data_IF_084104276235
#
_entry.id   IF_084104276235
#
_cell.length_a   1.000
_cell.length_b   1.000
_cell.length_c   1.000
_cell.angle_alpha   90.00
_cell.angle_beta   90.00
_cell.angle_gamma   90.00
#
_symmetry.space_group_name_H-M   'P 1'
#
loop_
_entity.id
_entity.type
_entity.pdbx_description
1 polymer ?
#
# COMPACT_ATOMS: atom_id res chain seq x y z
N UNK A 1 20.01 25.99 15.34
CA UNK A 1 19.72 24.60 16.40
C UNK A 1 20.24 23.63 15.46
N UNK A 2 21.04 22.73 16.23
CA UNK A 2 21.80 21.10 15.24
C UNK A 2 21.03 21.05 14.11
N UNK A 3 21.31 20.61 13.21
CA UNK A 3 20.75 20.29 11.84
C UNK A 3 20.43 18.65 12.13
N UNK A 4 19.95 18.08 13.57
CA UNK A 4 19.79 16.41 13.68
C UNK A 4 18.49 16.17 13.12
N UNK A 5 19.65 15.23 12.40
CA UNK A 5 18.28 14.32 11.43
C UNK A 5 17.88 13.04 11.63
N UNK A 6 18.32 13.15 13.01
CA UNK A 6 17.45 11.18 14.02
C UNK A 6 16.65 11.95 14.80
N UNK A 7 16.08 11.07 15.16
CA UNK A 7 14.83 10.91 16.32
C UNK A 7 14.55 9.81 16.68
N UNK A 8 14.33 9.22 18.25
CA UNK A 8 13.50 7.80 18.67
C UNK A 8 11.92 8.23 17.96
N UNK A 9 11.94 6.46 17.74
CA UNK A 9 10.18 6.75 17.93
C UNK A 9 9.81 6.86 19.23
N UNK A 10 8.52 7.16 19.61
CA UNK A 10 7.77 6.99 20.58
C UNK A 10 6.95 5.74 21.08
N UNK A 11 6.81 5.31 22.41
CA UNK A 11 5.89 4.31 22.73
C UNK A 11 4.72 4.19 21.52
N UNK A 12 4.18 5.31 21.39
CA UNK A 12 3.07 5.05 20.39
C UNK A 12 3.23 4.71 19.21
N UNK A 13 4.17 5.09 18.47
CA UNK A 13 5.17 4.88 16.88
C UNK A 13 5.37 3.46 17.14
N UNK A 14 6.39 3.65 18.08
CA UNK A 14 6.67 1.66 18.71
C UNK A 14 5.52 0.61 18.21
N UNK A 15 4.64 0.92 19.00
CA UNK A 15 3.16 -0.17 18.60
C UNK A 15 2.52 0.10 17.02
N UNK A 16 2.58 1.33 16.33
CA UNK A 16 2.25 1.05 15.50
C UNK A 16 3.10 0.32 14.34
N UNK A 17 4.27 0.93 14.33
CA UNK A 17 5.43 -0.13 13.79
C UNK A 17 5.29 -1.71 13.79
N UNK A 18 5.11 -2.31 15.13
CA UNK A 18 4.61 -3.42 15.95
C UNK A 18 3.34 -4.24 14.77
N UNK A 19 2.37 -3.35 14.92
CA UNK A 19 1.16 -3.81 14.29
C UNK A 19 1.25 -3.88 12.69
N UNK A 20 2.11 -2.59 11.94
CA UNK A 20 2.55 -2.75 10.86
C UNK A 20 3.44 -4.02 10.06
N UNK A 21 4.28 -4.17 11.67
CA UNK A 21 5.07 -5.44 11.42
C UNK A 21 4.59 -6.91 11.20
N UNK A 22 3.66 -7.01 12.33
CA UNK A 22 3.09 -8.34 12.87
C UNK A 22 1.82 -8.74 11.67
N UNK A 23 1.00 -7.27 10.77
CA UNK A 23 -0.08 -7.63 9.92
C UNK A 23 0.54 -8.56 9.31
N UNK A 24 -0.68 -9.61 8.73
CA UNK A 24 -0.33 -10.65 7.91
C UNK A 24 -1.10 -9.72 6.65
N UNK A 25 0.16 -10.07 5.45
CA UNK A 25 -0.10 -9.46 4.23
C UNK A 25 0.08 -10.45 3.06
N UNK A 26 -1.26 -10.40 2.51
CA UNK A 26 -1.11 -11.64 1.39
C UNK A 26 0.16 -10.88 -0.31
N UNK A 27 0.67 -12.18 -0.36
CA UNK A 27 0.92 -12.47 -1.82
C UNK A 27 0.69 -12.94 -2.75
N UNK A 28 0.01 -12.69 -3.41
CA UNK A 28 -0.87 -13.04 -4.74
C UNK A 28 -0.21 -13.60 -5.57
N UNK A 29 -0.11 -15.11 -5.78
CA UNK A 29 0.03 -16.46 -6.74
C UNK A 29 -0.25 -15.82 -8.13
N UNK A 30 0.19 -15.71 -9.28
CA UNK A 30 -0.42 -16.00 -10.84
C UNK A 30 -0.64 -17.35 -10.97
N UNK A 31 -1.97 -17.46 -12.06
CA UNK A 31 -2.58 -18.54 -12.15
C UNK A 31 -2.63 -19.57 -11.23
N UNK A 32 -2.01 -20.60 -11.24
CA UNK A 32 -2.69 -21.69 -10.05
C UNK A 32 -1.83 -21.82 -8.46
N UNK A 33 -0.61 -20.90 -8.79
CA UNK A 33 -0.09 -20.88 -7.62
C UNK A 33 -0.92 -20.44 -6.19
N UNK A 34 -0.83 -20.41 -4.96
CA UNK A 34 -1.59 -20.00 -3.58
C UNK A 34 -1.01 -19.07 -3.67
N UNK A 35 -2.17 -18.31 -2.75
CA UNK A 35 -1.27 -16.54 -2.36
C UNK A 35 -0.53 -17.17 -0.92
N UNK A 36 0.30 -16.44 -0.53
CA UNK A 36 1.52 -16.63 0.48
C UNK A 36 0.80 -15.53 1.64
N UNK A 37 0.82 -16.11 2.77
CA UNK A 37 0.30 -15.21 3.95
C UNK A 37 1.73 -15.27 4.72
N UNK A 38 2.08 -13.77 4.41
CA UNK A 38 3.29 -13.11 5.09
C UNK A 38 3.09 -12.04 6.40
N UNK A 39 4.04 -12.08 7.26
CA UNK A 39 4.33 -11.06 8.19
C UNK A 39 5.32 -10.68 7.47
N UNK A 40 5.89 -9.17 7.65
CA UNK A 40 6.36 -8.03 6.90
C UNK A 40 8.20 -8.60 8.34
N UNK A 41 7.68 -9.09 9.27
CA UNK A 41 9.08 -8.87 10.40
C UNK A 41 9.18 -10.78 9.63
N UNK A 42 8.54 -11.36 9.58
CA UNK A 42 9.12 -12.53 9.08
C UNK A 42 10.13 -12.78 7.84
N UNK A 43 9.26 -12.23 6.64
CA UNK A 43 10.38 -11.78 5.53
C UNK A 43 11.11 -11.51 5.58
N UNK A 44 11.41 -9.52 6.31
CA UNK A 44 12.46 -9.10 6.31
C UNK A 44 13.39 -10.09 7.30
N UNK A 45 12.96 -10.57 8.16
CA UNK A 45 14.17 -11.64 9.13
C UNK A 45 15.13 -12.90 8.45
N UNK A 46 13.76 -13.13 7.00
CA UNK A 46 14.34 -14.21 6.72
C UNK A 46 15.24 -13.92 5.64
N UNK A 47 15.06 -12.93 4.50
CA UNK A 47 15.96 -12.10 3.69
C UNK A 47 16.96 -12.02 4.36
N UNK A 48 17.03 -11.24 5.53
CA UNK A 48 18.34 -10.70 5.94
C UNK A 48 19.36 -11.60 6.09
N UNK A 49 18.60 -12.65 7.17
CA UNK A 49 19.74 -13.76 7.54
C UNK A 49 20.04 -14.42 6.49
N UNK A 50 18.93 -15.11 5.25
CA UNK A 50 19.65 -15.40 4.17
C UNK A 50 20.58 -14.45 3.01
N UNK A 51 20.64 -13.60 3.12
CA UNK A 51 21.04 -12.49 2.17
C UNK A 51 23.24 -13.11 3.43
N UNK A 52 23.16 -12.49 4.32
CA UNK A 52 24.07 -12.63 5.33
C UNK A 52 24.74 -14.18 5.15
N UNK A 53 24.27 -15.17 4.96
CA UNK A 53 24.78 -16.72 5.17
C UNK A 53 25.02 -16.96 3.54
N UNK A 54 24.60 -16.30 2.62
CA UNK A 54 25.39 -16.10 1.08
C UNK A 54 26.20 -15.33 0.89
N UNK A 55 26.58 -14.70 1.72
CA UNK A 55 27.95 -13.57 2.23
C UNK A 55 28.16 -12.18 1.57
N UNK A 56 26.50 -11.75 1.74
CA UNK A 56 25.92 -10.41 0.74
C UNK A 56 26.20 -9.64 2.80
N UNK A 57 26.98 -8.82 2.80
CA UNK A 57 27.27 -7.32 3.74
C UNK A 57 25.74 -6.61 3.85
N UNK A 58 25.34 -6.90 4.72
CA UNK A 58 23.89 -6.37 5.39
C UNK A 58 24.33 -5.04 6.10
N UNK A 59 24.01 -3.95 5.87
CA UNK A 59 24.52 -2.92 7.16
C UNK A 59 23.75 -2.44 7.89
N UNK A 60 22.68 -2.43 7.00
CA UNK A 60 21.00 -2.08 8.34
C UNK A 60 20.42 -2.50 7.61
N UNK A 61 18.93 -2.91 8.41
CA UNK A 61 17.59 -2.39 7.55
C UNK A 61 16.50 -1.43 7.79
N UNK A 62 15.46 -0.70 6.47
CA UNK A 62 14.82 0.05 7.02
C UNK A 62 13.38 -0.07 6.35
N UNK A 63 12.48 0.38 7.08
CA UNK A 63 11.72 1.19 6.05
C UNK A 63 11.18 2.40 6.00
N UNK A 64 10.91 2.45 4.71
CA UNK A 64 11.06 3.78 3.68
C UNK A 64 9.72 3.95 3.41
N UNK A 65 9.61 5.32 2.81
CA UNK A 65 8.05 5.32 2.15
C UNK A 65 7.35 5.87 2.60
N UNK A 66 5.87 6.26 2.08
CA UNK A 66 4.45 6.69 2.55
C UNK A 66 4.30 5.28 3.91
N UNK A 67 4.89 4.51 4.34
CA UNK A 67 5.09 3.84 5.59
C UNK A 67 5.69 4.49 6.52
N UNK A 68 6.70 4.68 6.44
CA UNK A 68 7.65 5.60 7.61
C UNK A 68 6.92 6.75 8.09
N UNK A 69 6.23 7.71 6.95
CA UNK A 69 5.02 8.42 7.42
C UNK A 69 4.32 7.86 7.97
N UNK A 70 3.41 7.01 7.55
CA UNK A 70 2.31 6.60 8.57
C UNK A 70 2.47 5.89 10.09
N UNK A 71 3.71 5.31 10.08
CA UNK A 71 4.20 5.11 11.65
C UNK A 71 4.41 6.66 12.69
N UNK A 72 5.13 7.35 11.95
CA UNK A 72 5.29 8.65 12.51
C UNK A 72 3.89 9.28 12.50
N UNK A 73 2.97 9.37 11.92
CA UNK A 73 1.79 10.72 12.01
C UNK A 73 0.35 9.61 11.69
N UNK A 74 -0.17 8.51 12.47
CA UNK A 74 -0.67 7.73 11.76
C UNK A 74 -2.37 8.40 12.22
N UNK A 75 -2.27 9.04 12.82
CA UNK A 75 -3.29 9.99 13.44
C UNK A 75 -3.38 11.13 12.58
N UNK A 76 -2.84 11.32 11.83
CA UNK A 76 -2.79 12.85 10.84
C UNK A 76 -3.64 12.21 9.39
N UNK A 77 -4.44 11.31 8.77
CA UNK A 77 -4.86 11.09 8.04
C UNK A 77 -3.93 10.48 7.06
N UNK A 78 -2.78 10.32 7.47
CA UNK A 78 -1.62 10.00 6.38
C UNK A 78 -1.97 8.37 6.43
N UNK A 79 -1.94 7.58 4.86
CA UNK A 79 -2.41 6.78 4.79
C UNK A 79 -0.84 5.87 4.06
N UNK A 80 -0.25 4.94 3.62
CA UNK A 80 0.69 4.24 3.27
C UNK A 80 -0.27 2.98 2.12
N UNK A 81 0.79 2.90 1.31
CA UNK A 81 0.35 2.01 0.12
C UNK A 81 1.12 0.69 -0.11
N UNK A 82 2.44 0.99 -0.34
CA UNK A 82 3.33 -0.15 -0.27
C UNK A 82 4.17 0.16 0.78
N UNK A 83 4.76 -1.62 1.42
CA UNK A 83 5.59 -2.13 1.94
C UNK A 83 7.10 -1.78 1.61
N UNK A 84 7.46 -0.13 1.72
CA UNK A 84 9.10 -0.06 0.91
C UNK A 84 10.28 -0.83 2.41
N UNK A 85 10.97 -2.00 2.04
CA UNK A 85 12.11 -2.23 2.80
C UNK A 85 12.93 -2.06 2.02
N UNK A 86 13.96 -1.67 2.60
CA UNK A 86 15.35 -1.00 2.06
C UNK A 86 16.36 -1.92 2.97
N UNK A 87 17.48 -2.90 2.19
CA UNK A 87 18.67 -3.12 2.82
C UNK A 87 19.14 -2.65 2.56
N UNK A 88 20.46 -1.51 3.45
CA UNK A 88 21.96 -1.43 2.94
C UNK A 88 22.65 -2.37 2.78
N UNK A 89 22.94 -2.75 1.59
CA UNK A 89 23.97 -3.77 1.20
C UNK A 89 25.56 -3.45 0.17
N UNK A 90 26.33 -4.51 0.61
CA UNK A 90 27.93 -4.71 -0.50
C UNK A 90 27.30 -5.44 -1.62
N UNK A 91 27.08 -4.20 -2.69
CA UNK A 91 26.96 -5.32 -4.32
C UNK A 91 27.84 -4.88 -4.93
N UNK A 92 29.44 -5.32 -4.77
CA UNK A 92 30.57 -4.81 -5.91
C UNK A 92 30.83 -5.66 -7.07
N UNK A 93 29.82 -6.17 -7.33
CA UNK A 93 29.82 -6.95 -8.83
C UNK A 93 28.64 -7.24 -9.13
N UNK A 94 28.01 -8.11 -10.23
CA UNK A 94 27.21 -8.36 -10.97
C UNK A 94 26.58 -10.08 -9.93
N UNK A 95 27.78 -10.33 -9.99
CA UNK A 95 27.37 -12.25 -8.80
C UNK A 95 27.09 -11.82 -7.66
N UNK A 96 26.84 -10.54 -7.24
CA UNK A 96 26.24 -10.68 -5.89
C UNK A 96 24.59 -9.97 -6.10
N UNK A 97 24.51 -9.10 -7.25
CA UNK A 97 22.72 -8.58 -7.72
C UNK A 97 22.07 -9.80 -7.87
N UNK A 98 22.67 -11.56 -8.73
CA UNK A 98 22.25 -12.21 -8.97
C UNK A 98 22.21 -13.31 -7.59
N UNK A 99 22.66 -13.20 -6.45
CA UNK A 99 22.86 -13.99 -4.95
C UNK A 99 21.29 -13.20 -4.39
N UNK A 100 21.54 -12.17 -4.42
CA UNK A 100 20.15 -11.34 -4.01
C UNK A 100 19.23 -11.67 -4.69
N UNK A 101 18.77 -11.64 -5.68
CA UNK A 101 17.75 -12.17 -6.57
C UNK A 101 17.21 -13.61 -6.29
N UNK A 102 18.78 -14.50 -6.13
CA UNK A 102 18.20 -15.87 -5.87
C UNK A 102 17.57 -16.48 -4.10
N UNK A 103 18.33 -15.50 -3.38
CA UNK A 103 18.25 -15.14 -1.99
C UNK A 103 16.44 -15.30 -2.04
N UNK A 104 16.28 -13.83 -2.66
CA UNK A 104 14.43 -13.38 -1.91
C UNK A 104 13.53 -14.51 -2.87
N UNK A 105 13.93 -15.09 -3.73
CA UNK A 105 13.30 -16.04 -4.22
C UNK A 105 13.24 -17.08 -3.77
N UNK A 106 14.10 -17.56 -3.40
CA UNK A 106 14.53 -19.14 -2.20
C UNK A 106 13.55 -18.64 -0.76
N UNK A 107 13.54 -17.58 -0.39
CA UNK A 107 12.52 -17.00 0.67
C UNK A 107 11.23 -17.47 0.38
N UNK A 108 10.92 -16.70 -0.65
CA UNK A 108 9.39 -17.20 -1.03
C UNK A 108 9.06 -18.67 -0.83
N UNK A 109 9.84 -19.52 -1.30
CA UNK A 109 9.55 -20.92 -1.23
C UNK A 109 9.19 -21.35 -0.24
N UNK A 110 9.91 -20.97 1.34
CA UNK A 110 9.39 -21.13 2.93
C UNK A 110 8.18 -20.84 2.99
N UNK A 111 7.38 -19.38 2.51
CA UNK A 111 6.41 -19.15 2.75
C UNK A 111 5.11 -19.93 2.11
N UNK A 112 5.47 -20.85 1.19
CA UNK A 112 4.51 -21.42 0.57
C UNK A 112 3.69 -22.53 1.27
N UNK A 113 2.06 -22.62 1.54
CA UNK A 113 1.71 -23.85 2.47
C UNK A 113 1.75 -24.85 2.62
N UNK A 114 1.59 -25.65 3.87
CA UNK A 114 2.06 -27.01 3.82
C UNK A 114 0.89 -27.46 3.03
N UNK A 115 1.80 -28.70 2.79
CA UNK A 115 1.59 -29.58 1.49
C UNK A 115 1.61 -29.41 -0.15
N UNK A 116 2.14 -27.98 -0.44
CA UNK A 116 2.97 -27.65 -1.68
C UNK A 116 4.30 -28.90 -1.87
N UNK A 117 4.18 -29.46 -2.74
CA UNK A 117 5.10 -30.31 -3.16
C UNK A 117 6.57 -29.36 -3.35
N UNK A 118 7.21 -28.84 -3.27
CA UNK A 118 8.35 -27.64 -3.52
C UNK A 118 9.76 -28.58 -4.46
N UNK A 119 9.55 -30.09 -4.59
CA UNK A 119 10.62 -30.67 -5.29
C UNK A 119 11.32 -30.16 -6.93
N UNK A 120 9.75 -29.55 -7.43
CA UNK A 120 9.96 -29.28 -9.17
C UNK A 120 9.61 -27.78 -8.94
N UNK A 121 9.79 -26.99 -7.99
CA UNK A 121 9.25 -25.82 -7.95
C UNK A 121 10.66 -25.10 -8.11
N UNK A 122 10.62 -24.45 -9.50
CA UNK A 122 11.81 -23.93 -9.36
C UNK A 122 11.77 -22.38 -9.26
N UNK A 123 13.48 -21.78 -8.86
CA UNK A 123 13.18 -19.76 -8.51
C UNK A 123 12.71 -19.28 -9.60
N UNK A 124 12.67 -19.52 -11.21
CA UNK A 124 12.08 -18.76 -12.44
C UNK A 124 10.84 -18.96 -11.87
N UNK A 125 9.75 -20.28 -11.61
CA UNK A 125 8.17 -20.17 -11.40
C UNK A 125 8.18 -19.30 -10.29
N UNK A 126 8.57 -19.11 -9.01
CA UNK A 126 8.90 -18.36 -8.41
C UNK A 126 8.85 -16.94 -8.30
N UNK A 127 9.45 -16.56 -9.56
CA UNK A 127 9.82 -15.16 -10.16
C UNK A 127 8.45 -15.09 -10.82
N UNK A 128 8.19 -15.89 -12.30
CA UNK A 128 6.69 -15.48 -12.95
C UNK A 128 5.70 -15.90 -12.20
N UNK A 129 5.26 -16.21 -10.85
CA UNK A 129 4.28 -16.48 -10.23
C UNK A 129 4.13 -15.31 -8.90
N UNK A 130 5.01 -14.64 -8.83
CA UNK A 130 4.83 -13.97 -7.46
C UNK A 130 5.50 -12.30 -7.22
N UNK A 131 6.43 -12.23 -8.46
CA UNK A 131 7.19 -10.89 -8.77
C UNK A 131 6.39 -9.61 -9.83
N UNK A 132 5.91 -8.90 -8.92
CA UNK A 132 5.19 -8.01 -10.02
C UNK A 132 6.28 -7.12 -11.26
N UNK A 133 7.28 -7.14 -10.14
CA UNK A 133 8.65 -6.11 -10.66
C UNK A 133 9.63 -6.79 -10.12
N UNK A 134 10.94 -6.28 -11.16
CA UNK A 134 12.27 -6.26 -11.00
C UNK A 134 12.90 -5.17 -11.62
N UNK A 135 14.13 -4.76 -10.96
CA UNK A 135 14.74 -3.45 -10.91
C UNK A 135 16.32 -3.75 -10.69
N UNK A 136 17.14 -3.45 -11.93
CA UNK A 136 18.60 -3.76 -11.33
C UNK A 136 18.99 -2.29 -12.10
N UNK A 137 19.99 -1.54 -11.05
CA UNK A 137 20.15 -0.33 -11.51
C UNK A 137 21.99 -0.27 -10.94
N UNK A 138 22.97 0.04 -11.78
CA UNK A 138 24.45 -0.25 -11.69
C UNK A 138 25.33 0.69 -12.67
N UNK A 139 25.22 1.94 -12.30
CA UNK A 139 25.77 2.71 -13.02
C UNK A 139 26.88 3.95 -11.68
N UNK A 140 27.75 4.35 -11.97
CA UNK A 140 28.87 4.93 -11.14
C UNK A 140 27.81 6.11 -9.88
N UNK A 141 26.86 6.81 -9.86
CA UNK A 141 25.84 7.21 -9.20
C UNK A 141 24.90 6.42 -8.12
N UNK A 142 24.38 5.16 -8.86
CA UNK A 142 23.25 4.45 -7.97
C UNK A 142 23.79 2.94 -8.51
N UNK A 143 23.66 2.12 -7.68
CA UNK A 143 23.69 0.99 -7.22
C UNK A 143 22.82 0.00 -6.56
N UNK A 144 21.83 -0.08 -7.05
CA UNK A 144 20.55 -1.11 -6.05
C UNK A 144 19.87 -1.88 -7.35
N UNK A 145 19.04 -3.19 -6.31
CA UNK A 145 17.93 -3.65 -7.22
C UNK A 145 17.01 -3.38 -6.17
N UNK A 146 15.50 -3.70 -6.81
CA UNK A 146 14.55 -3.55 -6.25
C UNK A 146 13.40 -5.07 -6.93
N UNK A 147 13.10 -5.96 -5.93
CA UNK A 147 11.90 -6.70 -6.02
C UNK A 147 10.54 -6.31 -5.46
N UNK A 148 9.63 -6.41 -6.31
CA UNK A 148 8.27 -5.75 -5.50
C UNK A 148 7.31 -7.34 -5.87
N UNK A 149 6.61 -7.46 -4.37
CA UNK A 149 6.02 -8.46 -4.82
C UNK A 149 4.64 -8.55 -4.75
N UNK A 150 3.89 -9.35 -5.70
CA UNK A 150 2.62 -8.67 -6.18
C UNK A 150 1.37 -8.77 -5.25
N UNK A 151 0.70 -8.40 -4.89
CA UNK A 151 -0.49 -7.45 -4.02
C UNK A 151 -1.57 -7.08 -4.66
N UNK A 152 -2.56 -8.00 -5.35
CA UNK A 152 -3.85 -7.44 -6.04
C UNK A 152 -4.49 -6.21 -5.24
N UNK A 153 -4.72 -6.04 -3.80
CA UNK A 153 -5.12 -5.14 -2.88
C UNK A 153 -4.69 -3.22 -2.99
N UNK A 154 -3.01 -3.65 -3.65
CA UNK A 154 -2.49 -2.45 -3.39
C UNK A 154 -1.75 -1.88 -2.39
N UNK A 155 -1.35 -3.33 -1.65
CA UNK A 155 -0.02 -3.24 -0.37
C UNK A 155 0.56 -3.76 -0.81
N UNK A 156 1.41 -3.17 -1.84
CA UNK A 156 2.60 -4.37 -2.89
C UNK A 156 3.82 -4.60 -1.45
N UNK A 157 4.68 -5.67 -1.65
CA UNK A 157 5.75 -5.65 -0.36
C UNK A 157 6.93 -5.58 -1.60
N UNK A 158 7.81 -4.09 -0.95
CA UNK A 158 8.86 -3.50 -2.02
C UNK A 158 9.96 -3.74 -0.83
N UNK A 159 11.15 -4.75 -1.60
CA UNK A 159 12.51 -5.16 -1.48
C UNK A 159 13.57 -4.99 -1.88
N UNK A 160 14.01 -3.46 -1.82
CA UNK A 160 15.18 -2.72 -2.37
C UNK A 160 16.50 -2.91 -1.65
N UNK A 161 17.57 -3.08 -2.37
CA UNK A 161 18.70 -3.68 -1.89
C UNK A 161 19.45 -2.62 -2.53
N UNK A 162 20.13 -1.87 -1.69
CA UNK A 162 20.70 -0.15 -1.87
C UNK A 162 22.07 -0.68 -1.48
N UNK A 163 23.06 -0.08 -2.25
CA UNK A 163 24.39 -0.41 -2.19
C UNK A 163 25.01 1.35 -2.36
N UNK A 164 24.26 2.14 -3.33
CA UNK A 164 24.34 3.46 -3.50
C UNK A 164 23.66 4.09 -3.90
N UNK A 165 22.76 5.09 -3.65
CA UNK A 165 21.42 5.97 -4.43
C UNK A 165 21.57 7.18 -3.97
N UNK A 166 22.09 7.68 -4.82
CA UNK A 166 21.81 9.18 -5.10
C UNK A 166 20.74 10.13 -4.63
N UNK A 167 19.39 9.72 -4.78
CA UNK A 167 18.16 10.63 -4.70
C UNK A 167 17.16 9.68 -3.66
N UNK A 168 17.12 10.20 -2.48
CA UNK A 168 16.92 8.99 -1.47
C UNK A 168 15.06 9.92 -0.66
N UNK A 169 14.92 10.70 -1.56
CA UNK A 169 13.59 11.30 -1.37
C UNK A 169 13.28 12.49 -1.96
N UNK A 170 12.15 12.81 -2.32
CA UNK A 170 11.68 13.62 -3.46
C UNK A 170 11.20 14.92 -2.58
N UNK A 171 10.05 14.96 -1.37
CA UNK A 171 9.80 15.68 -0.37
C UNK A 171 10.32 15.27 0.87
N UNK A 172 9.76 16.57 1.99
CA UNK A 172 10.37 16.26 3.05
C UNK A 172 9.21 15.11 4.04
N UNK A 173 8.13 15.04 3.49
CA UNK A 173 6.96 14.10 3.71
C UNK A 173 7.36 12.61 3.31
N UNK A 174 8.71 12.39 2.50
CA UNK A 174 8.40 11.31 2.29
C UNK A 174 10.19 11.01 2.20
N UNK A 175 10.51 11.53 3.20
CA UNK A 175 12.11 11.39 3.70
C UNK A 175 12.35 10.46 4.51
N UNK A 176 11.61 10.13 5.61
CA UNK A 176 11.82 9.13 6.15
C UNK A 176 12.00 7.73 6.05
N UNK A 177 13.25 7.32 7.07
CA UNK A 177 13.18 5.98 7.22
C UNK A 177 14.13 5.36 8.41
N UNK A 178 13.03 4.49 8.78
CA UNK A 178 12.90 3.50 10.20
C UNK A 178 13.78 2.91 10.54
N UNK A 179 14.91 2.51 11.49
CA UNK A 179 15.71 1.65 11.10
C UNK A 179 15.19 0.44 12.34
N UNK A 180 15.28 -0.77 11.44
CA UNK A 180 14.58 -2.49 11.68
C UNK A 180 15.39 -2.67 12.91
N UNK A 181 16.73 -2.73 13.04
CA UNK A 181 17.49 -4.00 13.43
C UNK A 181 16.98 -4.24 14.57
N UNK A 182 17.44 -3.06 15.86
CA UNK A 182 16.51 -3.34 17.09
C UNK A 182 15.47 -3.97 17.23
N UNK A 183 14.10 -3.27 16.06
CA UNK A 183 13.31 -4.40 16.75
C UNK A 183 13.22 -5.78 15.87
N UNK A 184 13.64 -5.92 14.40
CA UNK A 184 14.23 -7.78 14.32
C UNK A 184 14.82 -8.28 15.18
N UNK A 185 15.59 -7.91 16.29
CA UNK A 185 16.65 -8.28 17.48
C UNK A 185 15.51 -8.82 17.78
N UNK A 186 14.47 -7.69 18.78
CA UNK A 186 13.72 -8.09 20.08
C UNK A 186 12.70 -8.82 19.33
N UNK A 187 12.48 -9.37 18.15
CA UNK A 187 11.44 -9.96 18.08
C UNK A 187 12.01 -11.50 17.71
N UNK A 188 13.53 -11.44 17.71
CA UNK A 188 14.55 -12.83 18.00
C UNK A 188 14.66 -13.54 19.54
N UNK A 189 14.43 -12.50 20.41
CA UNK A 189 14.22 -12.68 21.89
C UNK A 189 13.05 -13.67 22.32
N UNK A 190 12.87 -14.85 22.73
CA UNK A 190 12.15 -16.10 23.14
C UNK A 190 11.61 -14.86 24.28
N UNK A 191 9.92 -15.15 24.11
CA UNK A 191 9.39 -14.76 25.36
C UNK A 191 9.28 -13.41 25.14
N UNK A 192 10.12 -12.35 24.59
CA UNK A 192 9.72 -10.71 24.46
C UNK A 192 8.34 -10.57 24.55
N UNK A 193 7.80 -9.47 25.52
CA UNK A 193 6.67 -8.83 25.24
C UNK A 193 6.79 -7.30 24.99
N UNK A 194 6.97 -6.96 23.88
CA UNK A 194 6.66 -5.35 23.99
C UNK A 194 5.62 -4.76 24.62
N UNK A 195 6.35 -3.66 25.92
CA UNK A 195 5.79 -3.32 27.02
C UNK A 195 6.09 -1.38 26.95
N UNK A 196 5.17 -1.01 27.58
CA UNK A 196 6.02 0.80 27.66
C UNK A 196 7.18 0.92 27.71
N UNK A 197 7.09 -0.34 29.53
CA UNK A 197 8.30 -0.18 30.38
C UNK A 197 9.48 -0.70 29.70
N UNK A 198 9.38 -1.91 28.73
CA UNK A 198 10.43 -2.56 28.18
C UNK A 198 10.15 -2.82 26.22
N UNK A 199 10.93 -2.00 25.85
CA UNK A 199 10.68 -2.14 23.94
C UNK A 199 11.83 -1.80 23.53
N UNK A 200 12.39 -1.98 22.07
CA UNK A 200 13.48 -1.83 21.70
C UNK A 200 14.06 -0.01 21.36
N UNK A 201 14.54 0.54 21.86
CA UNK A 201 15.23 1.85 20.66
C UNK A 201 15.01 1.78 19.76
N UNK A 202 13.88 2.50 18.50
CA UNK A 202 14.15 2.65 17.56
C UNK A 202 14.11 4.09 17.13
N UNK A 203 15.15 4.26 15.81
CA UNK A 203 15.77 5.02 15.47
C UNK A 203 15.29 5.24 14.00
N UNK A 204 14.90 6.54 14.20
CA UNK A 204 14.31 7.55 12.35
C UNK A 204 14.92 8.06 11.98
N UNK A 205 15.65 8.39 10.71
CA UNK A 205 16.13 9.10 10.05
C UNK A 205 15.18 10.48 8.80
N UNK A 206 15.66 11.32 9.20
CA UNK A 206 14.65 12.42 7.69
C UNK A 206 16.23 12.15 6.95
N UNK A 207 16.22 11.65 5.51
CA UNK A 207 16.62 12.57 4.63
C UNK A 207 16.63 13.87 4.10
N UNK A 208 15.66 14.55 4.23
CA UNK A 208 15.52 15.89 4.12
C UNK A 208 16.34 16.37 5.15
N UNK A 209 17.31 16.10 6.03
CA UNK A 209 18.13 17.35 6.93
C UNK A 209 17.91 17.14 8.15
N UNK A 210 16.86 17.90 8.20
CA UNK A 210 16.47 18.54 9.88
C UNK A 210 15.25 18.21 10.11
N UNK A 211 14.71 16.87 11.66
CA UNK A 211 13.72 15.81 11.75
C UNK A 211 12.92 16.20 11.93
N UNK A 212 12.72 17.44 12.89
CA UNK A 212 11.61 18.22 13.15
C UNK A 212 11.24 19.00 12.17
N UNK A 213 11.91 19.35 11.37
CA UNK A 213 10.68 20.51 10.35
C UNK A 213 10.67 19.69 9.62
N UNK A 214 10.90 18.09 9.07
CA UNK A 214 10.24 17.47 8.42
C UNK A 214 9.26 17.25 8.95
N UNK A 215 8.85 16.64 9.94
CA UNK A 215 7.91 16.32 11.30
C UNK A 215 7.19 17.05 11.41
N UNK A 216 6.96 18.90 11.01
CA UNK A 216 6.72 19.84 11.56
C UNK A 216 6.02 19.51 9.88
N UNK A 217 6.10 19.55 9.06
CA UNK A 217 5.61 19.58 7.36
C UNK A 217 4.78 18.28 7.01
N UNK A 218 4.81 17.32 7.83
CA UNK A 218 4.10 15.83 7.83
C UNK A 218 3.00 16.00 8.82
N UNK A 219 3.03 16.85 9.82
CA UNK A 219 1.81 16.42 10.92
C UNK A 219 0.53 17.63 10.09
N UNK A 220 1.43 18.79 9.54
CA UNK A 220 0.78 19.53 9.04
C UNK A 220 0.13 19.73 7.64
N UNK A 221 0.61 18.74 7.10
CA UNK A 221 0.70 18.80 5.74
C UNK A 221 0.99 19.26 4.40
N UNK A 222 2.37 19.78 4.88
CA UNK A 222 2.68 21.22 4.30
C UNK A 222 3.90 19.80 2.81
N UNK A 223 4.02 20.73 2.03
CA UNK A 223 4.39 20.13 0.88
C UNK A 223 6.17 21.38 0.36
N UNK A 224 7.59 20.69 0.80
CA UNK A 224 8.55 21.21 1.49
C UNK A 224 9.58 20.36 0.41
N UNK A 225 10.85 20.54 -0.22
CA UNK A 225 11.75 19.98 -0.45
C UNK A 225 13.03 20.88 -0.85
N UNK A 226 14.48 20.68 -0.17
CA UNK A 226 15.69 20.97 -0.46
C UNK A 226 16.81 20.70 -1.77
N UNK A 227 16.06 19.79 -2.67
CA UNK A 227 16.57 19.73 -3.57
C UNK A 227 16.16 18.99 -4.84
N UNK A 228 15.41 20.43 -5.74
CA UNK A 228 14.56 20.55 -6.40
C UNK A 228 15.58 19.98 -7.66
N UNK A 229 17.00 20.29 -7.57
CA UNK A 229 17.90 19.44 -8.31
C UNK A 229 17.79 17.89 -8.98
N UNK A 230 17.29 17.12 -7.77
CA UNK A 230 17.36 16.05 -7.81
C UNK A 230 16.05 15.43 -8.11
N UNK A 231 14.70 16.18 -8.12
CA UNK A 231 13.69 15.70 -8.72
C UNK A 231 13.48 15.45 -10.24
N UNK A 232 13.05 14.50 -10.29
CA UNK A 232 12.46 13.72 -11.92
C UNK A 232 11.24 13.84 -12.66
N UNK A 233 10.27 13.47 -13.22
CA UNK A 233 9.54 13.87 -14.27
C UNK A 233 8.42 13.20 -12.96
N UNK A 234 8.58 11.91 -12.53
CA UNK A 234 7.47 11.48 -11.26
C UNK A 234 7.31 12.77 -10.45
N UNK A 235 8.17 13.07 -10.14
CA UNK A 235 7.71 14.23 -8.83
C UNK A 235 6.38 15.47 -9.42
N UNK A 236 6.20 15.68 -10.39
CA UNK A 236 5.28 16.34 -10.79
C UNK A 236 3.58 15.37 -10.57
N UNK A 237 4.09 14.35 -10.91
CA UNK A 237 3.21 13.09 -10.41
C UNK A 237 2.88 13.31 -9.03
N UNK A 238 3.67 12.87 -7.98
CA UNK A 238 3.67 12.92 -6.35
C UNK A 238 3.28 14.28 -6.02
N UNK A 239 3.80 15.03 -6.76
CA UNK A 239 3.39 16.59 -6.56
C UNK A 239 1.78 16.63 -6.41
N UNK A 240 1.20 16.43 -7.20
CA UNK A 240 -0.26 16.27 -7.66
C UNK A 240 -1.16 15.54 -6.96
N UNK A 241 -0.59 14.89 -6.37
CA UNK A 241 -0.98 13.74 -5.30
C UNK A 241 -0.88 14.26 -4.07
N UNK A 242 0.27 14.80 -3.42
CA UNK A 242 0.00 15.33 -2.05
C UNK A 242 -0.76 16.70 -2.22
N UNK A 243 -1.15 17.68 -3.08
CA UNK A 243 -2.31 18.28 -3.28
C UNK A 243 -3.38 18.02 -2.93
N UNK A 244 -4.07 16.53 -4.15
CA UNK A 244 -5.73 15.89 -3.69
C UNK A 244 -5.89 15.14 -2.53
N UNK A 245 -4.63 15.14 -1.58
CA UNK A 245 -4.27 14.60 -0.09
C UNK A 245 -4.58 15.42 0.54
N UNK A 246 -4.71 16.96 0.63
CA UNK A 246 -4.78 18.29 0.94
C UNK A 246 -3.59 18.75 1.76
N UNK A 247 -2.29 18.14 0.81
CA UNK A 247 -1.07 18.81 1.07
C UNK A 247 -1.11 20.25 0.97
N UNK A 248 -0.66 21.27 1.58
CA UNK A 248 -0.08 22.66 0.99
C UNK A 248 1.32 23.01 0.82
N UNK A 249 1.68 23.76 -0.19
CA UNK A 249 2.77 24.19 -0.21
C UNK A 249 3.28 25.03 1.00
N UNK A 250 4.66 25.15 1.64
CA UNK A 250 5.28 25.84 2.68
C UNK A 250 5.58 27.04 2.34
N UNK A 251 5.25 27.59 1.05
CA UNK A 251 5.10 29.30 0.48
C UNK A 251 4.89 28.96 -1.08
N UNK A 252 3.97 30.05 -1.05
CA UNK A 252 3.21 29.79 -2.56
C UNK A 252 4.17 30.58 -3.50
N UNK A 253 5.65 31.63 -3.24
CA UNK A 253 6.52 32.12 -4.47
C UNK A 253 7.21 31.24 -4.81
N UNK A 254 7.61 30.41 -3.72
CA UNK A 254 8.57 29.40 -3.66
C UNK A 254 8.09 27.97 -4.76
N UNK A 255 6.84 27.87 -4.64
CA UNK A 255 6.18 26.68 -5.05
C UNK A 255 5.80 26.56 -6.65
N UNK A 256 5.60 28.01 -7.20
CA UNK A 256 6.07 28.20 -8.62
C UNK A 256 7.11 28.09 -9.32
N UNK A 257 7.92 28.27 -8.62
CA UNK A 257 9.49 27.85 -9.01
C UNK A 257 9.49 26.63 -9.54
N UNK A 258 9.05 26.00 -8.32
CA UNK A 258 8.77 24.65 -8.11
C UNK A 258 8.17 23.95 -9.37
N UNK A 259 7.39 24.19 -9.15
CA UNK A 259 6.43 24.06 -10.38
C UNK A 259 6.91 23.97 -12.00
N UNK A 260 7.22 24.76 -12.45
CA UNK A 260 8.12 25.25 -13.52
C UNK A 260 9.08 24.50 -13.86
N UNK A 261 9.79 24.18 -12.77
CA UNK A 261 11.09 22.75 -12.60
C UNK A 261 10.39 21.29 -12.90
N UNK A 262 9.43 21.32 -12.32
CA UNK A 262 8.64 19.77 -11.92
C UNK A 262 8.10 19.84 -13.75
N UNK A 263 7.12 20.65 -13.87
CA UNK A 263 6.75 21.00 -15.37
C UNK A 263 7.98 20.72 -16.56
N UNK A 264 8.93 21.33 -16.13
CA UNK A 264 9.94 21.14 -17.32
C UNK A 264 10.61 19.63 -17.06
N UNK A 265 11.18 18.89 -16.21
CA UNK A 265 11.62 17.82 -15.86
C UNK A 265 10.65 16.75 -16.22
N UNK A 266 9.43 16.81 -16.08
CA UNK A 266 8.53 16.06 -16.77
C UNK A 266 8.47 15.78 -18.40
N UNK A 267 8.09 16.88 -19.12
CA UNK A 267 8.35 17.26 -20.36
C UNK A 267 9.69 16.59 -20.92
N UNK A 268 11.13 16.87 -20.12
CA UNK A 268 12.32 16.43 -20.71
C UNK A 268 12.47 14.74 -20.19
N UNK A 269 12.00 14.03 -19.41
CA UNK A 269 11.69 12.99 -18.67
C UNK A 269 10.86 11.91 -19.60
N UNK A 270 9.72 12.74 -20.39
CA UNK A 270 8.74 11.97 -20.98
C UNK A 270 8.40 12.99 -22.44
N UNK A 271 9.28 13.24 -22.87
CA UNK A 271 9.24 14.18 -24.38
C UNK A 271 7.71 13.40 -25.43
N UNK A 272 7.44 12.42 -25.51
CA UNK A 272 6.00 11.75 -26.21
C UNK A 272 4.72 12.11 -25.22
N UNK A 273 3.69 12.51 -26.16
CA UNK A 273 2.18 12.72 -25.42
C UNK A 273 1.56 11.11 -25.28
N UNK A 274 2.37 9.81 -26.07
CA UNK A 274 1.77 8.54 -26.02
C UNK A 274 2.80 7.80 -24.40
N UNK A 275 4.56 8.38 -24.10
CA UNK A 275 4.76 7.90 -22.82
C UNK A 275 4.27 8.61 -21.76
N UNK A 276 3.73 9.94 -21.98
CA UNK A 276 3.13 10.95 -20.54
C UNK A 276 1.75 10.03 -20.03
N UNK A 277 1.22 9.78 -21.53
CA UNK A 277 -0.12 8.86 -20.88
C UNK A 277 0.05 7.63 -20.34
N UNK A 278 0.75 6.88 -21.02
CA UNK A 278 1.45 5.83 -19.94
C UNK A 278 1.84 5.75 -18.71
N UNK A 279 2.32 7.10 -18.47
CA UNK A 279 2.98 7.24 -17.28
C UNK A 279 1.90 7.75 -16.40
N UNK A 280 1.09 8.57 -16.31
CA UNK A 280 -0.29 8.41 -15.68
C UNK A 280 -1.17 7.60 -15.72
N UNK A 281 -1.33 7.03 -16.45
CA UNK A 281 -2.39 6.10 -16.65
C UNK A 281 -1.29 4.45 -15.46
N UNK A 282 -0.13 4.33 -15.83
CA UNK A 282 0.27 2.95 -14.51
C UNK A 282 0.18 4.27 -13.08
N UNK A 283 0.32 5.35 -13.28
CA UNK A 283 0.31 6.17 -12.13
C UNK A 283 -0.84 6.12 -10.94
N UNK A 284 -2.23 6.38 -12.26
CA UNK A 284 -3.78 6.09 -11.39
C UNK A 284 -3.98 4.69 -10.77
N UNK A 285 -2.88 3.93 -12.21
CA UNK A 285 -3.40 2.38 -11.61
C UNK A 285 -2.67 2.20 -10.63
N UNK A 286 -1.29 2.46 -9.78
CA UNK A 286 -0.81 2.23 -8.45
C UNK A 286 -1.56 3.19 -7.55
N UNK A 287 -1.77 4.26 -7.59
CA UNK A 287 -2.20 5.35 -6.51
C UNK A 287 -3.11 5.29 -6.15
N UNK A 288 -3.94 4.84 -6.72
CA UNK A 288 -5.93 5.52 -6.75
C UNK A 288 -6.46 4.19 -7.07
N UNK A 289 -6.32 2.95 -6.55
CA UNK A 289 -7.23 1.83 -6.78
C UNK A 289 -8.05 1.74 -5.72
N UNK A 290 -9.63 1.65 -6.20
CA UNK A 290 -10.65 1.95 -5.43
C UNK A 290 -10.97 3.03 -5.19
N UNK A 291 -10.18 4.63 -5.85
CA UNK A 291 -10.82 5.43 -5.66
C UNK A 291 -11.04 6.75 -6.70
N UNK A 292 -12.07 6.23 -7.32
CA UNK A 292 -12.33 6.51 -8.62
C UNK A 292 -12.94 8.00 -8.97
N UNK A 293 -13.43 8.72 -8.21
CA UNK A 293 -13.36 9.90 -7.61
C UNK A 293 -12.16 10.28 -7.42
N UNK A 294 -11.19 10.67 -6.78
CA UNK A 294 -9.97 10.92 -6.36
C UNK A 294 -9.01 10.75 -7.59
N UNK A 295 -9.34 9.94 -8.70
CA UNK A 295 -8.47 9.69 -10.00
C UNK A 295 -9.41 11.25 -11.05
N UNK A 296 -10.73 11.65 -10.97
CA UNK A 296 -10.55 13.04 -11.57
C UNK A 296 -10.51 14.08 -10.61
N UNK A 297 -10.58 13.87 -10.14
CA UNK A 297 -9.76 15.36 -9.08
C UNK A 297 -7.70 15.42 -9.55
N UNK A 298 -7.42 14.02 -9.30
CA UNK A 298 -6.09 14.00 -9.35
C UNK A 298 -5.73 14.56 -10.97
N UNK A 299 -6.37 14.09 -11.86
CA UNK A 299 -6.28 14.55 -13.06
C UNK A 299 -6.16 16.11 -13.79
N UNK A 300 -7.52 16.90 -12.74
CA UNK A 300 -7.75 18.01 -12.77
C UNK A 300 -6.75 19.11 -12.32
N UNK A 301 -6.40 17.98 -11.06
CA UNK A 301 -5.11 19.11 -10.13
C UNK A 301 -4.00 19.09 -11.02
N UNK A 302 -3.58 17.77 -12.05
CA UNK A 302 -2.57 17.82 -12.61
C UNK A 302 -2.25 18.70 -13.91
N UNK A 303 -3.94 19.09 -14.80
CA UNK A 303 -4.58 19.40 -15.72
C UNK A 303 -4.01 20.93 -15.35
N UNK A 304 -4.09 21.37 -14.28
CA UNK A 304 -3.85 23.06 -13.54
C UNK A 304 -2.56 23.24 -13.69
N UNK A 305 -1.64 22.60 -12.90
CA UNK A 305 -0.60 22.62 -12.70
C UNK A 305 0.31 22.64 -14.18
N UNK A 306 -0.34 21.90 -15.13
CA UNK A 306 0.48 22.00 -16.60
C UNK A 306 -0.11 22.99 -17.46
N UNK A 307 -1.10 23.67 -16.90
CA UNK A 307 -1.84 25.04 -17.93
C UNK A 307 -1.02 26.20 -17.34
N UNK A 308 -1.21 26.22 -15.84
CA UNK A 308 -0.50 27.07 -15.39
C UNK A 308 1.09 27.32 -15.14
N UNK A 309 1.68 26.34 -15.35
CA UNK A 309 3.04 26.52 -14.90
C UNK A 309 4.09 25.91 -16.12
N UNK A 310 3.69 25.60 -16.87
CA UNK A 310 4.35 25.36 -18.43
C UNK A 310 5.16 26.53 -19.15
N UNK A 311 6.09 26.82 -19.24
CA UNK A 311 6.63 27.66 -19.99
C UNK A 311 6.53 27.78 -21.34
N UNK A 312 6.27 29.22 -22.25
CA UNK A 312 5.48 29.27 -23.21
C UNK A 312 6.31 28.68 -24.78
N UNK A 313 7.80 28.15 -24.60
CA UNK A 313 8.49 27.53 -25.69
C UNK A 313 7.80 26.06 -26.12
N UNK A 314 6.94 25.69 -25.26
CA UNK A 314 6.58 24.58 -25.22
C UNK A 314 4.98 24.51 -25.44
N UNK A 315 4.29 24.91 -26.31
CA UNK A 315 3.30 25.62 -26.17
C UNK A 315 2.29 24.26 -27.21
N UNK A 316 3.14 23.53 -28.09
CA UNK A 316 2.09 22.27 -28.93
C UNK A 316 2.27 21.33 -27.74
N UNK A 317 3.31 20.85 -27.06
CA UNK A 317 3.39 19.44 -26.04
C UNK A 317 2.60 20.16 -25.18
N UNK A 318 2.47 21.54 -24.62
CA UNK A 318 1.12 21.90 -23.53
C UNK A 318 0.25 21.23 -24.17
N UNK A 319 -0.56 21.91 -24.85
CA UNK A 319 -1.44 21.77 -25.52
C UNK A 319 -2.11 20.47 -25.59
N UNK A 320 -1.13 19.43 -26.16
CA UNK A 320 -1.71 17.57 -26.23
C UNK A 320 -1.54 16.59 -25.28
N UNK A 321 -0.49 17.71 -24.30
CA UNK A 321 -0.83 17.07 -22.91
C UNK A 321 -2.13 16.88 -21.98
N UNK A 322 -2.31 18.66 -21.97
CA UNK A 322 -4.02 18.97 -21.71
C UNK A 322 -5.32 18.35 -21.93
N UNK A 323 -4.87 18.67 -23.38
CA UNK A 323 -5.97 17.71 -24.31
C UNK A 323 -6.18 16.12 -23.71
N UNK A 324 -4.58 15.87 -23.68
CA UNK A 324 -4.77 13.93 -23.49
C UNK A 324 -5.36 13.55 -21.66
N UNK A 325 -4.82 14.54 -20.70
CA UNK A 325 -5.32 14.76 -19.43
C UNK A 325 -6.58 14.63 -19.33
N UNK A 326 -7.33 15.74 -19.87
CA UNK A 326 -8.75 16.30 -20.10
C UNK A 326 -9.24 14.69 -20.56
N UNK A 327 -8.40 14.25 -21.59
CA UNK A 327 -9.83 13.12 -21.95
C UNK A 327 -9.58 12.11 -21.43
N UNK A 328 -8.06 12.04 -20.21
CA UNK A 328 -8.58 10.76 -19.18
C UNK A 328 -9.53 11.20 -18.21
N UNK A 329 -9.47 12.44 -17.86
CA UNK A 329 -10.22 12.99 -16.99
C UNK A 329 -12.16 12.55 -16.73
N UNK A 330 -12.59 12.89 -18.31
CA UNK A 330 -13.50 12.41 -18.68
C UNK A 330 -13.89 10.92 -18.80
N UNK A 331 -12.56 9.44 -19.42
CA UNK A 331 -12.98 8.83 -19.13
C UNK A 331 -13.43 8.72 -17.42
N UNK A 332 -12.71 8.91 -16.81
CA UNK A 332 -12.88 8.20 -15.37
C UNK A 332 -13.60 8.97 -15.04
N UNK A 333 -14.25 10.53 -15.23
CA UNK A 333 -15.77 10.75 -14.89
C UNK A 333 -16.91 9.12 -15.61
N UNK A 334 -17.09 9.45 -16.88
CA UNK A 334 -17.93 8.40 -17.28
C UNK A 334 -17.95 6.96 -16.54
N UNK A 335 -16.63 6.31 -15.99
CA UNK A 335 -16.84 5.21 -15.23
C UNK A 335 -17.64 5.32 -13.89
N UNK A 336 -17.24 6.47 -13.30
CA UNK A 336 -18.20 6.51 -11.67
C UNK A 336 -19.61 6.89 -12.65
N UNK A 337 -19.88 7.65 -13.08
CA UNK A 337 -21.62 7.91 -13.58
C UNK A 337 -22.01 5.95 -13.64
N UNK A 338 -21.52 5.67 -14.22
CA UNK A 338 -21.82 4.05 -14.60
C UNK A 338 -21.89 3.17 -13.40
N UNK A 339 -20.82 3.20 -12.93
CA UNK A 339 -21.02 2.46 -11.51
C UNK A 339 -22.02 3.20 -10.38
N UNK A 340 -22.16 4.21 -10.18
CA UNK A 340 -23.77 4.89 -9.20
C UNK A 340 -24.48 4.50 -9.69
N UNK A 341 -24.67 4.96 -11.54
CA UNK A 341 -26.07 4.55 -11.75
C UNK A 341 -26.23 2.63 -11.99
N UNK A 342 -25.41 1.47 -11.85
CA UNK A 342 -25.48 0.12 -11.41
C UNK A 342 -25.72 0.49 -9.95
N UNK A 343 -25.05 0.74 -9.18
CA UNK A 343 -25.09 0.36 -8.07
C UNK A 343 -26.82 1.07 -7.23
N UNK A 344 -27.52 2.25 -8.04
CA UNK A 344 -28.56 2.54 -7.82
C UNK A 344 -30.10 1.66 -8.35
N UNK A 345 -29.54 1.00 -9.62
CA UNK A 345 -30.51 0.12 -10.45
C UNK A 345 -30.37 -1.60 -9.81
N UNK A 346 -29.30 -1.69 -8.78
CA UNK A 346 -29.44 -3.06 -8.39
C UNK A 346 -30.50 -3.42 -7.31
N UNK A 347 -31.35 -1.97 -6.91
CA UNK A 347 -32.21 -2.18 -5.48
C UNK A 347 -33.48 -2.34 -5.86
N UNK A 348 -33.73 -2.19 -7.52
CA UNK A 348 -35.22 -1.87 -8.12
C UNK A 348 -36.03 -2.71 -8.67
N UNK A 349 -35.35 -4.32 -7.92
CA UNK A 349 -36.15 -5.25 -9.12
C UNK A 349 -36.97 -6.28 -8.26
N UNK A 350 -36.78 -5.58 -6.73
CA UNK A 350 -38.33 -5.72 -5.49
C UNK A 350 -39.39 -5.25 -5.14
N UNK A 351 -39.80 -4.58 -5.66
CA UNK A 351 -41.03 -3.68 -5.47
C UNK A 351 -41.79 -2.83 -7.26
N UNK A 352 -42.02 -4.22 -7.70
CA UNK A 352 -42.99 -4.11 -8.60
C UNK A 352 -44.09 -5.38 -8.44
N UNK A 353 -45.00 -5.75 -7.05
CA UNK A 353 -46.02 -6.55 -7.54
C UNK A 353 -46.56 -6.38 -6.36
N UNK A 354 -47.23 -5.41 -6.51
CA UNK A 354 -48.41 -4.76 -5.19
C UNK A 354 -48.97 -3.12 -5.58
N UNK A 355 -49.47 -3.13 -6.11
CA UNK A 355 -50.30 -1.90 -6.99
C UNK A 355 -51.64 -2.44 -7.83
N UNK A 356 -52.42 -3.40 -7.43
CA UNK A 356 -54.07 -2.87 -8.08
C UNK A 356 -54.93 -3.57 -7.35
N UNK A 357 -55.50 -3.68 -5.90
CA UNK A 357 -57.12 -4.05 -5.67
C UNK A 357 -57.21 -3.63 -4.47
N UNK A 358 -58.03 -2.64 -4.20
CA UNK A 358 -58.95 -2.26 -2.93
C UNK A 358 -59.41 -2.05 -3.61
N UNK A 359 -60.74 -2.56 -3.20
CA UNK A 359 -62.40 -2.18 -4.03
C UNK A 359 -63.01 -2.56 -2.32
N UNK A 360 -64.15 -1.90 -1.98
CA UNK A 360 -65.06 -2.25 -0.80
C UNK A 360 -64.55 -2.55 0.56
N UNK A 361 -64.79 -1.10 1.93
CA UNK A 361 -65.89 -1.10 2.30
C UNK A 361 -66.67 -2.26 3.16
N UNK A 362 -65.77 -2.04 4.41
CA UNK A 362 -67.12 -2.37 5.90
C UNK A 362 -68.04 -2.98 5.38
N UNK A 363 -68.01 -4.29 6.46
CA UNK A 363 -69.45 -4.08 7.23
C UNK A 363 -69.32 -4.74 8.43
N UNK A 364 -69.32 -3.53 9.77
CA UNK A 364 -69.83 -4.29 11.41
C UNK A 364 -69.19 -5.71 12.14
N UNK A 365 -68.73 -5.16 13.35
CA UNK A 365 -69.33 -4.87 14.92
C UNK A 365 -68.98 -5.81 15.79
N UNK A 366 -67.85 -5.05 16.66
CA UNK A 366 -68.30 -4.55 17.83
C UNK A 366 -68.49 -5.58 18.95
N UNK A 367 -67.80 -4.89 20.03
CA UNK A 367 -68.00 -5.42 21.52
C UNK A 367 -67.25 -6.31 22.29
N UNK A 368 -66.02 -5.94 22.96
CA UNK A 368 -65.73 -6.54 24.08
C UNK A 368 -66.12 -6.71 25.45
N UNK A 369 -66.06 -7.21 26.49
CA UNK A 369 -64.94 -7.24 26.82
C UNK A 369 -64.27 -8.17 27.97
N UNK A 370 -63.23 -8.47 28.19
CA UNK A 370 -62.45 -8.87 29.73
C UNK A 370 -62.90 -10.34 30.72
N UNK A 371 -61.87 -10.81 31.40
CA UNK A 371 -61.84 -11.04 31.95
C UNK A 371 -60.26 -12.33 32.38
N UNK A 372 -59.17 -11.42 33.27
CA UNK A 372 -57.72 -12.55 33.61
C UNK A 372 -58.00 -13.09 35.14
N UNK A 373 -57.47 -13.46 36.00
CA UNK A 373 -56.21 -14.07 35.50
C UNK A 373 -56.25 -15.94 36.18
N UNK A 374 -54.65 -16.28 35.99
CA UNK A 374 -54.45 -17.27 37.09
C UNK A 374 -53.63 -18.72 36.77
N UNK A 375 -52.37 -19.17 36.53
CA UNK A 375 -51.64 -19.89 37.45
C UNK A 375 -51.70 -21.77 37.04
N UNK A 376 -50.52 -22.11 37.18
CA UNK A 376 -50.66 -23.75 37.51
C UNK A 376 -49.54 -24.04 37.16
N UNK A 377 -48.59 -24.52 37.79
CA UNK A 377 -47.58 -25.69 37.83
C UNK A 377 -47.90 -26.96 37.47
N UNK A 378 -47.44 -28.14 37.06
CA UNK A 378 -46.98 -29.08 37.44
C UNK A 378 -45.79 -29.75 36.62
N UNK A 379 -44.64 -30.26 36.59
CA UNK A 379 -44.32 -31.61 36.90
C UNK A 379 -44.38 -32.55 36.10
N UNK A 380 -44.08 -33.24 35.63
CA UNK A 380 -43.21 -34.58 35.94
C UNK A 380 -42.41 -35.00 34.24
N UNK A 381 -41.32 -35.76 34.50
CA UNK A 381 -40.77 -37.18 34.51
C UNK A 381 -41.41 -37.93 33.44
N UNK A 382 -40.22 -38.38 33.04
CA UNK A 382 -39.35 -39.00 32.89
C UNK A 382 -38.98 -40.15 31.80
N UNK A 383 -38.30 -41.27 32.03
CA UNK A 383 -37.26 -42.55 31.31
C UNK A 383 -37.63 -42.54 29.91
N UNK A 384 -36.35 -43.04 29.27
CA UNK A 384 -35.31 -44.02 29.73
C UNK A 384 -34.94 -44.66 28.24
N UNK A 385 -33.56 -45.40 27.95
CA UNK A 385 -33.18 -46.49 27.41
C UNK A 385 -33.58 -46.88 25.71
N UNK A 386 -32.56 -46.50 25.16
CA UNK A 386 -31.45 -48.02 24.78
C UNK A 386 -32.20 -48.88 23.77
N UNK A 387 -30.98 -49.04 22.82
CA UNK A 387 -30.71 -49.95 22.24
C UNK A 387 -30.62 -50.08 20.33
N UNK A 388 -29.68 -51.15 20.01
CA UNK A 388 -29.70 -51.15 18.89
C UNK A 388 -28.26 -50.88 17.72
N UNK A 389 -27.40 -51.42 17.94
CA UNK A 389 -26.47 -52.14 16.98
C UNK A 389 -27.30 -53.09 16.01
N UNK A 390 -26.45 -52.72 14.49
CA UNK A 390 -26.30 -54.06 14.01
C UNK A 390 -25.50 -53.56 12.10
N UNK A 391 -24.70 -53.99 12.10
CA UNK A 391 -23.51 -53.93 11.21
C UNK A 391 -23.86 -54.90 9.90
N UNK A 392 -23.16 -54.12 9.09
CA UNK A 392 -22.75 -54.95 7.62
C UNK A 392 -23.31 -54.43 6.21
N UNK A 393 -23.03 -53.52 5.38
CA UNK A 393 -21.66 -54.22 4.65
C UNK A 393 -21.36 -54.42 3.37
N UNK A 394 -19.96 -53.16 3.01
CA UNK A 394 -20.01 -53.55 1.49
C UNK A 394 -20.02 -54.40 0.17
N UNK A 395 -19.63 -54.77 -0.55
CA UNK A 395 -19.50 -53.30 -1.59
C UNK A 395 -19.53 -53.64 -3.15
N UNK A 396 -19.74 -52.81 -4.24
CA UNK A 396 -18.98 -53.06 -5.71
C UNK A 396 -19.17 -51.63 -6.27
N UNK A 397 -18.57 -51.38 -7.65
CA UNK A 397 -17.45 -51.45 -7.68
C UNK A 397 -16.61 -50.07 -8.17
#
# INVERSE_FOLDING_TARGET
>A
MSEVGFSNLTWDQVIVLDQVLGEVIPIHGRGNFPTLEVKPKHIINVVKDQLIAHGIIVKDTRLNGSIASYILASRNGIIYKDLDVIFRVELPNDNKFQIVKDVVLGCLLDFLPKGVKKENITLTFMKEAYVQKMVKICNDHDRWSLISLSNNTGKNVELKFVNSLKRQFEFSVDSFQICLDNMLEFYNVKNAKLTQKSYPVVVVESLYGNFQEAMTHLQYKLISTRKPEEIRGGGLLKYSNLLVRNFKPVSEAEIKTLERYMCSRFFIDFPDVVEQQRKIESYLHNHFIGEEKSKYNYLMTLRGIVDDSTVCLMRNERRQTIDMITNMALKAQGREQKRESRQLGGCGSLGRWAENREGELEAWGAVAPSVTPSMGSTRNAGNHLSGGRCIVGSPRH
#
